data_IF_516319959304
#
_entry.id   IF_516319959304
#
_cell.length_a   1.000
_cell.length_b   1.000
_cell.length_c   1.000
_cell.angle_alpha   90.00
_cell.angle_beta   90.00
_cell.angle_gamma   90.00
#
_symmetry.space_group_name_H-M   'P 1'
#
loop_
_entity.id
_entity.type
_entity.pdbx_description
1 polymer ?
#
# COMPACT_ATOMS: atom_id res chain seq x y z
N UNK A 1 -53.35 40.15 -15.26
CA UNK A 1 -52.28 39.80 -14.82
C UNK A 1 -51.93 38.28 -14.81
N UNK A 2 -51.65 37.93 -16.01
CA UNK A 2 -51.10 36.38 -16.25
C UNK A 2 -49.73 36.00 -15.64
N UNK A 3 -49.96 35.18 -14.11
CA UNK A 3 -48.73 34.85 -13.11
C UNK A 3 -48.31 33.44 -13.76
N UNK A 4 -47.23 33.66 -14.78
CA UNK A 4 -46.26 32.80 -15.39
C UNK A 4 -45.62 31.76 -13.90
N UNK A 5 -46.15 30.70 -13.77
CA UNK A 5 -45.65 29.56 -12.88
C UNK A 5 -44.57 29.29 -13.56
N UNK A 6 -43.38 29.49 -13.24
CA UNK A 6 -42.19 28.81 -13.81
C UNK A 6 -41.74 27.34 -12.94
N UNK A 7 -41.80 26.48 -13.35
CA UNK A 7 -41.26 25.50 -12.82
C UNK A 7 -39.66 24.73 -13.10
N UNK A 8 -38.94 25.72 -11.92
CA UNK A 8 -37.84 25.14 -12.68
C UNK A 8 -37.59 23.53 -11.29
N UNK A 9 -37.28 22.19 -12.66
CA UNK A 9 -36.63 21.23 -12.50
C UNK A 9 -35.47 21.22 -12.09
N UNK A 10 -34.95 21.20 -10.96
CA UNK A 10 -34.00 20.54 -10.34
C UNK A 10 -33.49 19.46 -10.83
N UNK A 11 -32.91 19.23 -11.77
CA UNK A 11 -31.96 17.71 -11.47
C UNK A 11 -30.73 17.56 -10.91
N UNK A 12 -31.13 16.63 -9.86
CA UNK A 12 -30.69 16.29 -8.67
C UNK A 12 -30.10 15.45 -9.67
N UNK A 13 -28.65 15.25 -10.06
CA UNK A 13 -27.59 14.39 -10.64
C UNK A 13 -27.16 13.43 -9.08
N UNK A 14 -27.83 12.52 -9.33
CA UNK A 14 -27.26 11.37 -8.09
C UNK A 14 -25.86 10.63 -8.70
N UNK A 15 -25.10 11.32 -7.87
CA UNK A 15 -23.30 11.09 -8.07
C UNK A 15 -23.57 9.61 -7.71
N UNK A 16 -23.51 8.25 -8.53
CA UNK A 16 -23.70 7.14 -8.59
C UNK A 16 -22.22 7.03 -8.16
N UNK A 17 -21.84 7.35 -6.52
CA UNK A 17 -20.38 6.78 -5.86
C UNK A 17 -20.15 5.52 -6.57
N UNK A 18 -19.57 4.95 -7.09
CA UNK A 18 -19.25 3.22 -7.22
C UNK A 18 -18.34 3.09 -5.82
N UNK A 19 -18.64 1.35 -6.44
CA UNK A 19 -18.57 0.83 -4.46
C UNK A 19 -17.14 1.41 -4.24
N UNK A 20 -16.94 1.58 -2.99
CA UNK A 20 -16.03 2.65 -2.53
C UNK A 20 -15.41 0.92 -1.69
N UNK A 21 -13.67 1.15 -1.80
CA UNK A 21 -12.98 0.19 -1.46
C UNK A 21 -12.88 -0.01 -0.20
N UNK A 22 -13.66 -0.22 0.69
CA UNK A 22 -14.18 -0.41 2.69
C UNK A 22 -12.97 -1.26 3.21
N UNK A 23 -11.93 -2.12 2.06
CA UNK A 23 -11.05 -2.70 3.38
C UNK A 23 -10.27 -2.17 3.23
N UNK A 24 -8.52 -2.48 4.17
CA UNK A 24 -7.69 -1.80 4.65
C UNK A 24 -6.52 -2.45 3.05
N UNK A 25 -6.00 -1.53 2.36
CA UNK A 25 -5.00 -1.80 1.46
C UNK A 25 -4.08 -2.83 1.91
N UNK A 26 -3.25 -3.52 0.86
CA UNK A 26 -2.28 -4.81 1.36
C UNK A 26 -1.43 -4.56 0.38
N UNK A 27 -0.38 -4.19 0.11
CA UNK A 27 0.59 -4.83 -1.33
C UNK A 27 1.78 -5.49 -0.45
N UNK A 28 2.14 -6.41 -1.32
CA UNK A 28 3.32 -7.66 -1.09
C UNK A 28 4.22 -7.35 -2.03
N UNK A 29 5.35 -7.71 -2.06
CA UNK A 29 6.51 -7.92 -3.05
C UNK A 29 7.04 -9.23 -2.67
N UNK A 30 7.32 -10.31 -3.51
CA UNK A 30 8.28 -10.91 -3.65
C UNK A 30 9.89 -10.50 -3.66
N UNK A 31 10.78 -10.75 -2.61
CA UNK A 31 11.75 -9.87 -2.78
C UNK A 31 12.86 -11.62 -2.46
N UNK A 32 14.05 -11.16 -3.51
CA UNK A 32 15.39 -12.10 -3.04
C UNK A 32 16.41 -11.29 -2.36
N UNK A 33 17.11 -12.01 -1.81
CA UNK A 33 18.22 -11.23 -1.24
C UNK A 33 19.50 -11.11 -1.59
N UNK A 34 20.46 -10.49 -1.62
CA UNK A 34 21.47 -10.43 -2.12
C UNK A 34 22.48 -11.22 -1.01
N UNK A 35 23.99 -11.88 -1.82
CA UNK A 35 24.63 -12.68 -0.95
C UNK A 35 25.05 -11.90 0.36
N UNK A 36 24.82 -12.21 1.50
CA UNK A 36 25.85 -12.18 2.90
C UNK A 36 24.19 -11.05 3.49
N UNK A 37 23.12 -10.59 2.50
CA UNK A 37 22.29 -10.21 3.67
C UNK A 37 21.62 -10.76 4.74
N UNK A 38 21.25 -10.81 5.89
CA UNK A 38 20.71 -11.58 6.95
C UNK A 38 19.58 -10.92 6.61
N UNK A 39 18.54 -11.87 7.65
CA UNK A 39 16.56 -11.84 8.30
C UNK A 39 17.54 -10.67 9.24
N UNK A 40 18.18 -10.22 10.44
CA UNK A 40 18.15 -9.01 10.96
C UNK A 40 18.56 -8.13 10.05
N UNK A 41 19.36 -8.09 8.94
CA UNK A 41 19.65 -6.65 8.16
C UNK A 41 18.34 -6.02 7.16
N UNK A 42 17.60 -7.52 7.09
CA UNK A 42 16.33 -7.21 6.49
C UNK A 42 15.69 -6.09 7.69
N UNK A 43 15.16 -7.00 8.70
CA UNK A 43 14.20 -6.43 9.56
C UNK A 43 14.51 -5.08 10.16
N UNK A 44 16.11 -4.40 10.02
CA UNK A 44 16.62 -3.61 10.65
C UNK A 44 16.09 -2.49 9.64
N UNK A 45 16.36 -3.08 8.69
CA UNK A 45 16.10 -1.79 6.76
C UNK A 45 15.05 -1.55 6.98
N UNK A 46 14.29 -2.16 6.96
CA UNK A 46 12.46 -2.46 7.10
C UNK A 46 12.18 -1.43 8.18
N UNK A 47 12.58 -2.07 9.58
CA UNK A 47 12.33 -0.40 10.10
C UNK A 47 12.68 0.80 9.94
N UNK A 48 13.78 1.34 9.63
CA UNK A 48 14.08 2.28 9.02
C UNK A 48 13.54 2.73 7.70
N UNK A 49 13.17 2.57 7.01
CA UNK A 49 11.83 2.16 6.18
C UNK A 49 10.87 2.76 6.40
N UNK A 50 10.36 2.54 7.18
CA UNK A 50 8.64 2.08 7.62
C UNK A 50 8.72 3.73 8.66
N UNK A 51 9.92 3.73 9.34
CA UNK A 51 10.08 4.96 10.22
C UNK A 51 9.91 6.26 9.04
N UNK A 52 10.62 6.64 7.87
CA UNK A 52 10.59 7.43 6.89
C UNK A 52 9.43 7.64 6.35
N UNK A 53 8.63 6.30 6.17
CA UNK A 53 7.36 6.30 5.21
C UNK A 53 6.44 6.94 5.92
N UNK A 54 6.51 6.80 7.27
CA UNK A 54 5.33 7.52 8.30
C UNK A 54 5.67 8.83 8.27
N UNK A 55 6.30 9.62 7.61
CA UNK A 55 6.44 11.03 7.43
C UNK A 55 5.90 11.28 6.53
N UNK A 56 5.39 10.39 5.69
CA UNK A 56 5.11 11.01 4.32
C UNK A 56 3.73 10.84 4.15
N UNK A 57 2.90 12.00 3.06
CA UNK A 57 1.37 12.23 3.58
C UNK A 57 0.94 10.59 2.94
N UNK A 58 0.06 10.08 3.54
CA UNK A 58 -0.87 8.99 3.67
C UNK A 58 -0.10 7.92 4.06
N UNK A 59 0.99 8.20 5.05
CA UNK A 59 2.37 7.15 5.12
C UNK A 59 2.21 7.04 6.53
N UNK A 60 1.15 8.11 7.46
CA UNK A 60 1.28 7.52 9.23
C UNK A 60 0.82 6.66 9.61
N UNK A 61 0.37 6.16 9.06
CA UNK A 61 -0.93 4.55 9.68
C UNK A 61 -0.25 3.35 8.79
N UNK A 62 1.20 3.65 8.06
CA UNK A 62 1.43 2.36 7.23
C UNK A 62 1.90 1.24 8.95
N UNK A 63 1.54 0.11 8.16
CA UNK A 63 2.35 -1.05 8.79
C UNK A 63 2.86 -2.21 7.91
N UNK A 64 3.74 -2.37 8.11
CA UNK A 64 5.06 -3.13 7.69
C UNK A 64 5.15 -4.44 8.11
N UNK A 65 5.62 -5.57 7.54
CA UNK A 65 5.63 -6.97 7.67
C UNK A 65 7.09 -7.80 6.88
N UNK A 66 7.78 -7.89 7.54
CA UNK A 66 8.30 -9.18 6.65
C UNK A 66 8.51 -10.05 6.97
N UNK A 67 7.76 -11.36 5.72
CA UNK A 67 7.44 -12.63 6.22
C UNK A 67 9.08 -13.61 5.86
N UNK A 68 9.02 -14.25 6.51
CA UNK A 68 9.81 -15.56 5.92
C UNK A 68 9.94 -16.75 5.80
N UNK A 69 10.23 -17.93 4.60
CA UNK A 69 9.52 -19.01 4.50
C UNK A 69 10.31 -19.55 6.20
N UNK A 70 9.08 -20.35 6.83
CA UNK A 70 9.83 -21.16 6.81
C UNK A 70 9.53 -22.99 6.87
N UNK A 71 7.77 -23.12 6.33
CA UNK A 71 8.22 -24.20 5.56
C UNK A 71 7.54 -23.79 4.28
N UNK A 72 8.22 -23.89 3.24
CA UNK A 72 7.63 -24.00 1.24
C UNK A 72 7.60 -25.32 0.45
N UNK A 73 7.26 -25.27 0.22
CA UNK A 73 6.52 -26.59 -0.53
C UNK A 73 6.33 -26.15 -2.23
N UNK A 74 7.18 -24.69 -2.62
CA UNK A 74 7.60 -24.71 -3.83
C UNK A 74 9.00 -24.04 -4.34
N UNK A 75 9.19 -24.72 -5.87
CA UNK A 75 10.57 -24.45 -6.75
C UNK A 75 10.36 -22.92 -6.47
N UNK A 76 10.34 -21.69 -5.86
CA UNK A 76 10.40 -20.23 -6.24
C UNK A 76 11.42 -19.85 -5.31
N UNK A 77 12.02 -18.63 -6.45
CA UNK A 77 13.41 -17.99 -6.00
C UNK A 77 12.75 -17.02 -5.05
N UNK A 78 12.50 -17.38 -3.86
CA UNK A 78 11.21 -16.00 -2.58
C UNK A 78 12.33 -16.27 -1.81
N UNK A 79 12.74 -15.39 -1.21
CA UNK A 79 13.41 -15.54 0.32
C UNK A 79 12.92 -15.07 1.17
N UNK A 80 11.98 -14.23 1.18
CA UNK A 80 10.80 -13.15 1.74
C UNK A 80 9.84 -12.76 1.02
N UNK A 81 8.80 -12.12 1.59
CA UNK A 81 7.60 -11.30 1.34
C UNK A 81 7.54 -10.56 2.32
N UNK A 82 8.11 -8.97 1.50
CA UNK A 82 7.58 -7.41 2.22
C UNK A 82 6.31 -7.09 1.89
N UNK A 83 5.48 -6.62 3.06
CA UNK A 83 4.18 -6.32 2.77
C UNK A 83 4.26 -5.27 3.99
N UNK A 84 3.43 -4.27 2.88
CA UNK A 84 2.90 -3.08 3.65
C UNK A 84 1.61 -2.79 3.83
N UNK A 85 0.63 -2.34 4.40
CA UNK A 85 -0.76 -1.93 4.68
C UNK A 85 -1.05 -0.92 5.13
N UNK A 86 -2.24 -0.10 4.53
CA UNK A 86 -2.76 1.00 4.54
C UNK A 86 -4.02 0.74 5.31
N UNK A 87 -4.45 1.61 6.31
CA UNK A 87 -5.89 1.58 6.45
C UNK A 87 -7.09 1.57 5.43
N UNK A 88 -6.76 2.46 4.23
CA UNK A 88 -7.75 2.63 3.56
C UNK A 88 -6.80 2.98 2.02
N UNK A 89 -7.12 2.52 0.82
CA UNK A 89 -6.96 3.30 -0.18
C UNK A 89 -6.64 4.59 -0.47
N UNK A 90 -7.22 4.99 0.06
CA UNK A 90 -7.28 6.75 -0.07
C UNK A 90 -6.04 7.40 0.86
N UNK A 91 -5.33 6.37 1.73
CA UNK A 91 -4.29 6.75 2.38
C UNK A 91 -3.21 6.28 1.61
N UNK A 92 -3.20 5.01 0.66
CA UNK A 92 -2.24 4.22 0.09
C UNK A 92 -2.27 5.12 -0.99
N UNK A 93 -3.05 5.54 -1.51
CA UNK A 93 -3.22 6.55 -2.92
C UNK A 93 -2.38 7.41 -2.50
N UNK A 94 -2.60 8.49 -1.46
CA UNK A 94 -1.73 9.82 -1.05
C UNK A 94 -0.27 9.15 -0.55
N UNK A 95 0.27 8.39 -0.10
CA UNK A 95 1.59 7.93 0.02
C UNK A 95 2.49 7.51 -0.94
N UNK A 96 2.04 6.86 -1.94
CA UNK A 96 2.38 6.53 -3.55
C UNK A 96 2.23 7.66 -4.35
N UNK A 97 1.36 8.71 -4.48
CA UNK A 97 1.94 10.23 -5.15
C UNK A 97 2.99 10.71 -4.72
N UNK A 98 3.58 10.50 -3.75
CA UNK A 98 4.67 11.74 -3.29
C UNK A 98 6.02 10.28 -2.83
N UNK A 99 5.40 9.44 -2.34
CA UNK A 99 6.77 8.32 -2.00
C UNK A 99 7.96 7.66 -3.02
N UNK A 100 7.79 8.33 -4.69
CA UNK A 100 8.80 7.89 -5.45
C UNK A 100 9.53 8.91 -5.61
N UNK A 101 9.38 9.89 -4.98
CA UNK A 101 10.16 11.48 -4.93
C UNK A 101 11.15 11.61 -3.84
N UNK A 102 10.76 11.12 -2.71
CA UNK A 102 11.01 11.21 -1.04
C UNK A 102 12.26 10.62 -1.00
N UNK A 103 12.74 11.14 -0.20
CA UNK A 103 14.14 10.14 0.87
C UNK A 103 14.16 8.81 1.29
N UNK A 104 12.83 8.01 0.91
CA UNK A 104 12.66 7.04 2.03
C UNK A 104 12.67 5.92 0.61
N UNK A 105 12.50 6.46 -0.26
CA UNK A 105 12.51 5.40 -1.55
C UNK A 105 13.87 5.81 -2.05
N UNK A 106 14.94 6.53 -1.70
CA UNK A 106 16.08 6.29 -2.31
C UNK A 106 16.98 4.68 -1.95
N UNK A 107 16.96 4.13 -0.26
CA UNK A 107 17.17 3.26 -0.09
C UNK A 107 16.48 1.66 -0.01
N UNK A 108 15.36 1.83 -0.77
CA UNK A 108 14.55 0.47 -0.71
C UNK A 108 15.06 -0.70 -1.26
N UNK A 109 15.97 -0.59 -2.36
CA UNK A 109 16.97 -2.02 -2.91
C UNK A 109 18.06 -2.41 -2.41
N UNK A 110 18.50 -1.53 -1.01
CA UNK A 110 19.73 -2.13 -0.72
C UNK A 110 19.59 -3.64 -0.12
N UNK A 111 19.94 -4.23 -0.62
CA UNK A 111 20.66 -5.92 -0.07
C UNK A 111 19.58 -6.55 -0.51
N UNK A 112 17.98 -6.33 -1.48
CA UNK A 112 16.98 -7.42 -1.40
C UNK A 112 16.45 -6.64 -3.16
N UNK A 113 15.95 -7.10 -4.12
CA UNK A 113 15.47 -7.42 -5.19
C UNK A 113 13.99 -7.73 -5.44
N UNK A 114 13.43 -6.96 -5.47
CA UNK A 114 11.64 -7.39 -5.32
C UNK A 114 11.00 -7.02 -6.56
N UNK A 115 10.82 -7.75 -7.49
CA UNK A 115 10.72 -7.30 -9.03
C UNK A 115 9.43 -7.18 -9.24
N UNK A 116 8.44 -8.21 -8.38
CA UNK A 116 6.91 -8.34 -8.29
C UNK A 116 6.24 -7.43 -7.01
N UNK A 117 5.23 -7.22 -7.28
CA UNK A 117 3.99 -6.97 -6.33
C UNK A 117 2.97 -6.96 -6.80
N UNK A 118 2.47 -7.32 -6.01
CA UNK A 118 0.51 -7.65 -5.67
C UNK A 118 -0.19 -6.74 -4.79
N UNK A 119 -1.13 -6.08 -5.05
CA UNK A 119 -1.88 -4.82 -4.16
C UNK A 119 -3.42 -6.14 -3.76
N UNK A 120 -4.06 -5.92 -2.58
CA UNK A 120 -5.20 -6.75 -2.33
C UNK A 120 -6.03 -5.68 -1.39
N UNK A 121 -7.07 -6.38 -1.36
CA UNK A 121 -8.44 -5.20 -0.60
C UNK A 121 -8.55 -6.22 0.94
N UNK A 122 -7.88 -5.96 1.72
CA UNK A 122 -8.06 -6.79 2.98
C UNK A 122 -8.91 -6.28 3.68
N UNK A 123 -10.15 -7.49 3.52
CA UNK A 123 -11.46 -7.77 4.52
C UNK A 123 -11.21 -8.44 5.59
N UNK A 124 -12.01 -7.74 7.09
CA UNK A 124 -11.76 -8.64 8.65
C UNK A 124 -12.97 -9.82 8.16
N UNK A 125 -12.84 -10.84 8.28
CA UNK A 125 -13.73 -11.92 8.49
C UNK A 125 -14.83 -11.92 9.90
N UNK A 126 -15.84 -12.28 9.97
CA UNK A 126 -16.56 -12.38 10.95
C UNK A 126 -16.67 -13.37 11.54
#
# INVERSE_FOLDING_TARGET
MKLNFFWVIGVVMLLSAGPAFSGQAMQMWNCGLEDGVTEADVEKRATEWLKAARQLDGGKNLEAMVLFPVAVNASGETDLIFMVTAPTFAEWGRFWDVYPSSDAAAGENEGMFCPDSVIWEAMKVK
#
